data_IF_512582885364
#
_entry.id   IF_512582885364
#
_cell.length_a   1.000
_cell.length_b   1.000
_cell.length_c   1.000
_cell.angle_alpha   90.00
_cell.angle_beta   90.00
_cell.angle_gamma   90.00
#
_symmetry.space_group_name_H-M   'P 1'
#
loop_
_entity.id
_entity.type
_entity.pdbx_description
1 polymer ?
#
# COMPACT_ATOMS: atom_id res chain seq x y z
N UNK A 1 -49.10 -0.70 -4.60
CA UNK A 1 -48.17 -0.60 -3.10
C UNK A 1 -46.50 -0.13 -3.83
N UNK A 2 -46.28 0.43 -4.56
CA UNK A 2 -44.87 0.67 -4.61
C UNK A 2 -43.65 0.78 -3.86
N UNK A 3 -43.08 -0.21 -2.89
CA UNK A 3 -41.79 -0.30 -2.18
C UNK A 3 -40.93 0.29 -2.82
N UNK A 4 -40.56 1.65 -2.29
CA UNK A 4 -39.47 2.48 -2.79
C UNK A 4 -38.14 1.82 -2.24
N UNK A 5 -37.27 1.04 -2.25
CA UNK A 5 -35.90 0.18 -2.01
C UNK A 5 -34.63 1.42 -1.90
N UNK A 6 -35.34 2.35 -0.70
CA UNK A 6 -33.80 2.94 -0.19
C UNK A 6 -32.42 2.47 -0.41
N UNK A 7 -31.81 2.80 -0.85
CA UNK A 7 -30.33 2.06 -1.50
C UNK A 7 -29.66 3.06 -0.14
N UNK A 8 -29.22 2.57 0.64
CA UNK A 8 -28.13 3.37 1.05
C UNK A 8 -26.70 3.27 0.52
N UNK A 9 -26.50 4.51 0.17
CA UNK A 9 -25.19 4.72 -0.10
C UNK A 9 -24.26 4.92 0.81
N UNK A 10 -23.98 3.01 1.09
CA UNK A 10 -22.87 2.91 1.89
C UNK A 10 -21.26 3.81 1.18
N UNK A 11 -20.68 4.42 2.65
CA UNK A 11 -20.33 5.46 2.47
C UNK A 11 -18.28 4.65 2.24
N UNK A 12 -17.60 5.27 1.24
CA UNK A 12 -16.22 4.58 1.00
C UNK A 12 -15.34 4.11 2.29
N UNK A 13 -15.00 3.13 2.30
CA UNK A 13 -13.76 2.91 3.40
C UNK A 13 -12.30 3.04 2.69
N UNK A 14 -11.80 3.90 3.48
CA UNK A 14 -10.08 4.35 3.05
C UNK A 14 -9.77 2.98 4.29
N UNK A 15 -8.73 2.43 2.97
CA UNK A 15 -8.06 1.52 3.96
C UNK A 15 -6.28 2.11 3.20
N UNK A 16 -5.09 1.80 4.14
CA UNK A 16 -3.93 2.74 4.43
C UNK A 16 -2.83 1.27 4.64
N UNK A 17 -1.72 1.42 4.24
CA UNK A 17 -0.71 0.75 4.27
C UNK A 17 0.63 1.29 4.35
N UNK A 18 1.56 0.96 4.87
CA UNK A 18 2.63 1.40 5.25
C UNK A 18 3.80 0.34 4.92
N UNK A 19 4.65 0.22 4.42
CA UNK A 19 6.16 -0.53 4.41
C UNK A 19 7.24 0.52 4.91
N UNK A 20 8.18 -0.19 5.60
CA UNK A 20 9.73 0.33 5.79
C UNK A 20 10.30 -0.52 6.03
N UNK A 21 11.85 -0.79 5.13
CA UNK A 21 12.61 -1.46 5.14
C UNK A 21 14.23 -0.79 5.08
N UNK A 22 15.24 -1.54 5.66
CA UNK A 22 16.59 -0.81 6.37
C UNK A 22 17.13 -1.85 5.57
N UNK A 23 18.39 -0.99 4.78
CA UNK A 23 20.16 -2.24 4.37
C UNK A 23 20.99 -1.35 4.43
N UNK A 24 21.54 -1.66 4.78
CA UNK A 24 23.40 -1.47 5.41
C UNK A 24 24.05 -1.53 3.86
N UNK A 25 24.93 -0.87 3.86
CA UNK A 25 25.34 -0.58 3.11
C UNK A 25 27.36 -0.04 3.35
N UNK A 26 28.51 -0.52 3.21
CA UNK A 26 29.31 -0.12 4.00
C UNK A 26 29.56 0.27 5.40
N UNK A 27 29.34 1.60 6.08
CA UNK A 27 29.09 1.80 7.44
C UNK A 27 27.63 2.30 7.37
N UNK A 28 27.56 2.85 6.29
CA UNK A 28 25.85 3.70 6.22
C UNK A 28 24.96 2.33 6.14
N UNK A 29 23.88 3.07 7.12
CA UNK A 29 22.11 2.67 7.16
C UNK A 29 21.42 3.30 6.03
N UNK A 30 20.73 3.17 4.74
CA UNK A 30 19.43 2.92 4.18
C UNK A 30 18.07 2.43 4.75
N UNK A 31 17.66 3.78 4.86
CA UNK A 31 15.76 3.72 4.99
C UNK A 31 14.88 3.86 4.15
N UNK A 32 14.00 2.93 3.68
CA UNK A 32 12.96 3.33 2.55
C UNK A 32 11.34 3.38 3.91
N UNK A 33 11.01 4.59 3.71
CA UNK A 33 9.29 4.58 3.66
C UNK A 33 8.64 4.85 2.96
N UNK A 34 7.60 3.54 2.56
CA UNK A 34 6.50 3.85 1.67
C UNK A 34 5.40 3.96 2.10
N UNK A 35 4.33 5.02 2.35
CA UNK A 35 3.19 4.78 2.80
C UNK A 35 1.83 5.63 1.59
N UNK A 36 0.48 4.68 1.11
CA UNK A 36 -0.11 4.66 0.67
C UNK A 36 -1.73 4.60 1.18
N UNK A 37 -2.27 5.22 0.68
CA UNK A 37 -4.13 5.25 1.03
C UNK A 37 -5.21 5.24 -0.16
N UNK A 38 -5.81 4.05 -0.28
CA UNK A 38 -6.81 3.86 -1.38
C UNK A 38 -7.95 3.93 -0.59
N UNK A 39 -9.02 4.28 -1.28
CA UNK A 39 -10.46 4.93 -0.92
C UNK A 39 -10.80 3.66 -1.86
N UNK A 40 -11.63 2.36 -1.14
CA UNK A 40 -12.33 1.65 -1.06
C UNK A 40 -14.16 1.38 -2.13
N UNK A 41 -14.43 0.91 -2.87
CA UNK A 41 -15.79 0.99 -3.23
C UNK A 41 -16.55 -0.08 -2.42
N UNK A 42 -18.29 0.24 -2.26
CA UNK A 42 -18.78 0.15 -1.22
C UNK A 42 -19.08 -1.62 -2.24
N UNK A 43 -18.64 -2.62 -1.13
CA UNK A 43 -18.94 -4.56 -1.28
C UNK A 43 -18.00 -5.12 -2.40
N UNK A 44 -16.74 -4.38 -2.14
CA UNK A 44 -15.51 -4.76 -2.76
C UNK A 44 -14.68 -6.11 -1.60
N UNK A 45 -14.08 -7.08 -2.07
CA UNK A 45 -13.45 -7.26 -0.93
C UNK A 45 -12.39 -6.60 -0.47
N UNK A 46 -12.71 -6.14 0.88
CA UNK A 46 -11.87 -5.94 1.52
C UNK A 46 -10.24 -6.67 2.28
N UNK A 47 -10.58 -7.93 2.08
CA UNK A 47 -9.20 -9.11 2.15
C UNK A 47 -8.42 -8.43 0.98
N UNK A 48 -9.01 -8.69 -0.56
CA UNK A 48 -8.35 -9.33 -1.48
C UNK A 48 -7.57 -7.79 -1.64
N UNK A 49 -8.29 -6.11 -1.08
CA UNK A 49 -8.09 -4.81 -1.82
C UNK A 49 -6.66 -4.88 -0.12
N UNK A 50 -6.79 -5.20 0.63
CA UNK A 50 -5.68 -4.86 1.81
C UNK A 50 -3.84 -5.87 1.11
N UNK A 51 -4.87 -6.90 0.75
CA UNK A 51 -3.26 -7.66 0.20
C UNK A 51 -2.60 -7.09 -1.00
N UNK A 52 -3.84 -6.71 -2.01
CA UNK A 52 -3.55 -5.72 -3.14
C UNK A 52 -2.31 -4.38 -2.77
N UNK A 53 -3.03 -3.57 -1.75
CA UNK A 53 -2.42 -2.30 -1.25
C UNK A 53 -1.12 -2.88 -0.54
N UNK A 54 -0.64 -3.94 -0.23
CA UNK A 54 0.33 -4.53 0.70
C UNK A 54 1.08 -4.89 -0.37
N UNK A 55 1.06 -5.37 -1.54
CA UNK A 55 1.87 -5.98 -2.26
C UNK A 55 2.36 -4.77 -2.89
N UNK A 56 1.62 -4.01 -3.69
CA UNK A 56 2.43 -1.98 -4.29
C UNK A 56 3.07 -1.45 -2.90
N UNK A 57 3.08 -1.56 -1.93
CA UNK A 57 3.42 -0.69 -0.77
C UNK A 57 4.98 -1.52 -0.71
N UNK A 58 5.29 -2.85 -0.61
CA UNK A 58 6.20 -3.60 -0.46
C UNK A 58 6.82 -3.25 -2.11
N UNK A 59 6.25 -4.05 -3.21
CA UNK A 59 7.18 -3.42 -4.17
C UNK A 59 7.74 -2.25 -4.52
N UNK A 60 7.04 -1.29 -3.87
CA UNK A 60 7.85 0.17 -3.92
C UNK A 60 9.17 0.26 -2.96
N UNK A 61 8.83 -0.44 -1.91
CA UNK A 61 10.18 -0.21 -0.67
C UNK A 61 11.29 -1.38 -1.74
N UNK A 62 11.16 -2.07 -1.89
CA UNK A 62 12.17 -3.13 -2.64
C UNK A 62 12.84 -2.47 -3.72
N UNK A 63 11.73 -2.11 -4.69
CA UNK A 63 12.23 -1.43 -6.16
C UNK A 63 13.40 -0.63 -5.45
N UNK A 64 12.96 0.77 -4.51
CA UNK A 64 14.13 1.65 -4.06
C UNK A 64 15.09 1.28 -3.43
N UNK A 65 14.91 0.10 -2.56
CA UNK A 65 16.29 -1.03 -2.31
C UNK A 65 17.19 -1.23 -3.11
N UNK A 66 16.83 -1.80 -4.03
CA UNK A 66 17.27 -2.02 -5.35
C UNK A 66 18.01 -1.40 -5.80
N UNK A 67 17.36 -0.40 -5.77
CA UNK A 67 18.26 1.13 -6.65
C UNK A 67 19.00 1.77 -5.62
N UNK A 68 19.04 1.54 -4.80
CA UNK A 68 20.08 2.08 -3.25
C UNK A 68 21.18 1.33 -3.39
N UNK A 69 20.88 -0.24 -3.67
CA UNK A 69 21.93 -1.25 -3.81
C UNK A 69 22.84 -0.80 -5.13
N UNK A 70 22.08 -1.02 -6.25
CA UNK A 70 22.95 -0.69 -7.53
C UNK A 70 23.50 0.73 -7.34
N UNK A 71 23.07 1.65 -7.16
CA UNK A 71 23.76 3.08 -7.03
C UNK A 71 25.38 3.26 -6.29
N UNK A 72 24.58 2.79 -4.85
CA UNK A 72 25.57 2.84 -3.98
C UNK A 72 26.49 1.70 -3.37
N UNK A 73 26.65 0.63 -3.59
CA UNK A 73 26.97 -0.75 -3.77
C UNK A 73 27.84 -1.48 -4.72
N UNK A 74 28.53 -0.36 -5.87
CA UNK A 74 29.82 -0.56 -6.68
C UNK A 74 31.11 0.24 -5.97
#
# INVERSE_FOLDING_TARGET
MATKKTVRKSKPVSISASSRASVKIGDSYYTVEFKEEWAIEDGADMKAERKALWDTVNGECDSQIEDIIREIGH
#
